data_IF_837656188318
#
_entry.id   IF_837656188318
#
_cell.length_a   1.000
_cell.length_b   1.000
_cell.length_c   1.000
_cell.angle_alpha   90.00
_cell.angle_beta   90.00
_cell.angle_gamma   90.00
#
_symmetry.space_group_name_H-M   'P 1'
#
loop_
_entity.id
_entity.type
_entity.pdbx_description
1 polymer ?
#
# COMPACT_ATOMS: atom_id res chain seq x y z
N UNK A 1 -19.34 -11.89 -1.87
CA UNK A 1 -18.40 -12.61 -1.59
C UNK A 1 -17.74 -11.87 -0.01
N UNK A 2 -17.13 -13.08 0.57
CA UNK A 2 -16.74 -12.29 1.98
C UNK A 2 -15.65 -12.14 2.05
N UNK A 3 -14.69 -11.69 3.31
CA UNK A 3 -13.52 -10.73 3.50
C UNK A 3 -12.34 -11.89 3.07
N UNK A 4 -12.08 -12.86 3.04
CA UNK A 4 -11.19 -13.81 2.88
C UNK A 4 -11.12 -14.04 1.31
N UNK A 5 -12.38 -14.05 0.77
CA UNK A 5 -12.57 -13.99 -1.25
C UNK A 5 -12.28 -12.65 -1.38
N UNK A 6 -12.50 -11.74 -0.89
CA UNK A 6 -11.68 -9.94 -1.59
C UNK A 6 -10.56 -9.77 -1.73
N UNK A 7 -9.70 -10.39 -0.22
CA UNK A 7 -8.57 -10.39 -0.45
C UNK A 7 -7.66 -11.77 -1.01
N UNK A 8 -8.31 -12.73 -1.05
CA UNK A 8 -8.04 -13.69 -2.62
C UNK A 8 -7.86 -13.17 -3.68
N UNK A 9 -8.83 -12.49 -4.21
CA UNK A 9 -9.29 -11.64 -5.18
C UNK A 9 -8.10 -10.24 -5.53
N UNK A 10 -7.45 -10.29 -4.71
CA UNK A 10 -6.77 -8.74 -4.83
C UNK A 10 -5.34 -8.93 -4.83
N UNK A 11 -5.12 -10.33 -4.37
CA UNK A 11 -3.68 -11.37 -4.29
C UNK A 11 -3.28 -11.76 -5.84
N UNK A 12 -4.64 -12.56 -6.41
CA UNK A 12 -4.75 -13.12 -7.53
C UNK A 12 -5.04 -12.14 -8.49
N UNK A 13 -5.59 -10.89 -8.42
CA UNK A 13 -5.48 -9.76 -9.67
C UNK A 13 -4.00 -8.88 -9.60
N UNK A 14 -3.27 -8.89 -8.24
CA UNK A 14 -2.17 -8.49 -8.45
C UNK A 14 -1.17 -9.26 -9.01
N UNK A 15 -0.91 -10.54 -8.79
CA UNK A 15 -0.49 -11.23 -9.41
C UNK A 15 -0.08 -11.12 -11.20
N UNK A 16 -1.49 -11.50 -11.82
CA UNK A 16 -1.59 -11.77 -12.80
C UNK A 16 -1.17 -10.19 -13.51
N UNK A 17 -1.35 -8.95 -13.48
CA UNK A 17 -0.87 -7.77 -13.68
C UNK A 17 0.50 -7.44 -13.75
N UNK A 18 0.87 -8.23 -12.72
CA UNK A 18 2.57 -8.28 -12.60
C UNK A 18 3.15 -9.39 -13.97
N UNK A 19 2.53 -10.54 -14.28
CA UNK A 19 2.87 -10.85 -14.48
C UNK A 19 2.61 -10.15 -16.50
N UNK A 20 1.66 -9.59 -16.56
CA UNK A 20 1.22 -9.09 -17.93
C UNK A 20 2.19 -7.75 -18.27
N UNK A 21 3.07 -7.16 -17.29
CA UNK A 21 3.95 -6.58 -16.89
C UNK A 21 3.86 -4.96 -16.57
N UNK A 22 2.90 -4.89 -15.93
CA UNK A 22 2.32 -3.60 -15.00
C UNK A 22 4.17 -3.90 -13.82
N UNK A 23 4.20 -2.12 -13.78
CA UNK A 23 5.03 -2.44 -12.31
C UNK A 23 4.32 -2.83 -11.15
N UNK A 24 5.39 -3.08 -9.68
CA UNK A 24 4.98 -3.37 -8.40
C UNK A 24 4.04 -2.31 -7.87
N UNK A 25 4.08 -0.98 -8.39
CA UNK A 25 2.67 -0.46 -7.97
C UNK A 25 1.66 -0.39 -8.67
N UNK A 26 1.42 -0.42 -9.47
CA UNK A 26 0.84 -0.97 -10.87
C UNK A 26 -0.11 -1.64 -10.27
N UNK A 27 0.37 -3.07 -10.58
CA UNK A 27 0.08 -3.84 -9.85
C UNK A 27 -0.87 -4.50 -8.64
N UNK A 28 0.07 -3.62 -7.69
CA UNK A 28 -1.27 -3.80 -6.47
C UNK A 28 -2.27 -2.78 -6.64
N UNK A 29 -2.21 -1.48 -7.17
CA UNK A 29 -3.24 -0.48 -7.01
C UNK A 29 -4.42 -0.84 -7.72
N UNK A 30 -4.02 -1.33 -8.71
CA UNK A 30 -4.97 -1.95 -9.79
C UNK A 30 -6.02 -3.28 -9.39
N UNK A 31 -4.84 -3.61 -9.04
CA UNK A 31 -5.78 -5.27 -8.15
C UNK A 31 -6.62 -4.85 -7.26
N UNK A 32 -6.67 -3.75 -6.76
CA UNK A 32 -7.37 -3.43 -5.45
C UNK A 32 -8.66 -2.64 -6.31
N UNK A 33 -8.89 -1.74 -7.62
CA UNK A 33 -9.77 -1.10 -8.50
C UNK A 33 -10.65 -2.56 -8.78
N UNK A 34 -9.68 -3.72 -9.05
CA UNK A 34 -10.39 -4.62 -10.26
C UNK A 34 -11.09 -5.51 -9.18
N UNK A 35 -10.49 -5.30 -8.30
CA UNK A 35 -11.50 -6.19 -6.67
C UNK A 35 -12.41 -5.51 -6.67
N UNK A 36 -13.29 -3.80 -6.82
CA UNK A 36 -13.93 -3.75 -6.13
C UNK A 36 -14.22 -2.58 -4.61
N UNK A 37 -12.92 -2.63 -4.61
CA UNK A 37 -12.84 -2.53 -2.93
C UNK A 37 -12.30 -1.16 -2.46
N UNK A 38 -12.31 -0.24 -3.59
CA UNK A 38 -12.44 1.28 -4.16
C UNK A 38 -13.00 1.36 -5.03
N UNK A 39 -13.50 2.55 -4.90
CA UNK A 39 -14.71 3.63 -5.92
C UNK A 39 -13.64 4.41 -6.55
N UNK A 40 -13.00 4.53 -7.45
CA UNK A 40 -11.67 5.55 -8.40
C UNK A 40 -11.64 4.74 -9.58
N UNK A 41 -11.75 5.99 -10.30
CA UNK A 41 -12.09 5.93 -11.80
C UNK A 41 -10.22 4.80 -12.55
N UNK A 42 -11.02 3.97 -13.19
CA UNK A 42 -9.39 3.19 -13.50
C UNK A 42 -8.59 3.50 -14.03
N UNK A 43 -8.50 4.39 -15.01
CA UNK A 43 -7.39 5.25 -15.32
C UNK A 43 -6.02 5.69 -13.94
N UNK A 44 -6.64 6.03 -12.83
CA UNK A 44 -5.58 6.51 -12.10
C UNK A 44 -4.44 6.15 -11.73
N UNK A 45 -4.80 4.27 -12.02
CA UNK A 45 -3.16 3.58 -12.46
C UNK A 45 -1.91 4.27 -12.84
N UNK A 46 -2.28 5.63 -13.42
CA UNK A 46 -0.96 6.08 -14.33
C UNK A 46 -0.22 6.69 -12.94
N UNK A 47 -1.08 7.36 -11.67
CA UNK A 47 -0.30 7.69 -11.02
C UNK A 47 0.58 6.83 -10.00
N UNK A 48 0.15 5.94 -10.15
CA UNK A 48 1.44 4.59 -9.45
C UNK A 48 2.65 4.26 -10.26
N UNK A 49 2.43 4.86 -11.33
CA UNK A 49 3.84 4.39 -12.59
C UNK A 49 5.13 5.03 -12.19
N UNK A 50 5.19 5.73 -11.50
CA UNK A 50 6.18 6.85 -11.12
C UNK A 50 7.14 5.58 -9.42
N UNK A 51 6.47 5.00 -9.15
CA UNK A 51 6.80 4.01 -8.27
C UNK A 51 7.35 2.82 -8.08
N UNK A 52 7.59 2.63 -9.65
CA UNK A 52 8.13 1.53 -9.92
C UNK A 52 9.77 1.21 -9.67
N UNK A 53 10.66 0.14 -9.16
CA UNK A 53 11.47 0.31 -8.75
C UNK A 53 11.90 1.69 -7.63
N UNK A 54 10.83 1.89 -6.88
CA UNK A 54 10.91 2.10 -5.36
C UNK A 54 11.17 4.06 -5.98
N UNK A 55 10.67 4.28 -6.70
CA UNK A 55 10.46 5.92 -7.29
C UNK A 55 11.17 6.35 -8.87
N UNK A 56 10.98 4.88 -9.83
CA UNK A 56 11.75 5.60 -10.61
C UNK A 56 12.78 5.05 -10.82
N UNK A 57 13.56 3.43 -10.53
CA UNK A 57 14.56 3.27 -10.21
C UNK A 57 15.40 3.50 -9.04
N UNK A 58 15.11 4.79 -8.25
CA UNK A 58 16.10 4.86 -7.50
C UNK A 58 16.51 3.99 -6.40
N UNK A 59 15.76 3.45 -6.02
CA UNK A 59 16.11 2.07 -5.00
C UNK A 59 15.50 2.71 -3.51
N UNK A 60 14.49 3.62 -3.72
CA UNK A 60 13.91 4.03 -2.11
C UNK A 60 12.80 3.28 -1.82
N UNK A 61 11.68 3.71 -1.11
CA UNK A 61 10.58 3.05 -0.76
C UNK A 61 9.74 1.97 -1.73
N UNK A 62 9.62 0.76 -1.35
CA UNK A 62 8.80 -0.22 -2.83
C UNK A 62 7.60 -0.25 -3.14
N UNK A 63 7.83 0.14 -4.56
CA UNK A 63 6.86 0.39 -5.24
C UNK A 63 5.46 -0.07 -4.88
N UNK A 64 5.43 -1.08 -4.09
CA UNK A 64 4.13 -2.61 -4.04
C UNK A 64 3.43 -1.44 -2.53
N UNK A 65 4.42 -1.05 -1.77
CA UNK A 65 4.03 -0.65 -0.48
C UNK A 65 3.35 0.44 -0.78
N UNK A 66 4.03 1.69 -1.54
CA UNK A 66 3.28 2.55 -2.02
C UNK A 66 2.04 2.40 -2.40
N UNK A 67 1.61 1.79 -3.17
CA UNK A 67 0.79 1.29 -3.98
C UNK A 67 -0.50 0.68 -3.35
N UNK A 68 -0.02 -0.25 -2.04
CA UNK A 68 -0.96 -0.21 -0.92
C UNK A 68 -1.13 0.55 -0.32
N UNK A 69 -0.63 1.56 0.28
CA UNK A 69 -1.30 2.92 0.64
C UNK A 69 -2.24 3.69 0.20
N UNK A 70 -1.65 3.92 -1.13
CA UNK A 70 -2.83 4.05 -2.30
C UNK A 70 -4.02 3.87 -2.47
N UNK A 71 -4.19 2.25 -2.55
CA UNK A 71 -5.50 1.65 -2.00
C UNK A 71 -5.84 2.00 -1.10
N UNK A 72 -5.62 1.84 0.33
CA UNK A 72 -5.79 2.04 1.22
C UNK A 72 -6.49 3.58 1.55
N UNK A 73 -5.59 4.53 1.12
CA UNK A 73 -6.50 5.75 0.63
C UNK A 73 -7.28 5.97 -0.12
N UNK A 74 -7.28 5.23 -1.05
CA UNK A 74 -8.47 5.33 -2.35
C UNK A 74 -9.69 4.84 -0.92
N UNK A 75 -9.66 3.83 -0.12
CA UNK A 75 -10.54 3.62 0.84
C UNK A 75 -11.02 4.54 2.16
N UNK A 76 -9.74 5.04 2.42
CA UNK A 76 -10.07 5.98 4.18
C UNK A 76 -9.23 7.20 4.22
N UNK A 77 -8.82 7.57 3.15
CA UNK A 77 -8.06 9.04 2.77
C UNK A 77 -9.12 9.72 3.12
N UNK A 78 -9.02 11.45 3.39
CA UNK A 78 -9.38 12.43 3.51
C UNK A 78 -10.21 12.63 2.18
N UNK A 79 -11.48 12.90 1.61
CA UNK A 79 -12.01 13.20 0.43
C UNK A 79 -11.69 15.03 0.47
N UNK A 80 -11.92 15.36 1.23
CA UNK A 80 -12.23 17.07 1.71
C UNK A 80 -10.87 17.31 2.15
N UNK A 81 -9.65 17.22 2.16
CA UNK A 81 -8.42 17.72 2.99
C UNK A 81 -8.77 19.14 3.81
N UNK A 82 -9.25 19.76 2.99
CA UNK A 82 -9.74 21.46 3.54
C UNK A 82 -11.04 21.79 4.25
N UNK A 83 -11.98 20.62 4.43
CA UNK A 83 -12.95 20.56 5.17
C UNK A 83 -12.69 21.34 6.61
N UNK A 84 -13.57 22.12 7.33
CA UNK A 84 -13.22 21.88 9.13
C UNK A 84 -11.85 23.22 8.82
N UNK A 85 -12.23 23.61 10.22
CA UNK A 85 -11.08 24.52 10.82
C UNK A 85 -9.35 24.03 10.68
N UNK A 86 -8.55 24.79 10.77
CA UNK A 86 -6.93 24.19 11.25
C UNK A 86 -6.76 22.92 12.11
N UNK A 87 -7.52 23.66 13.15
CA UNK A 87 -7.77 22.39 14.25
C UNK A 87 -8.30 20.76 13.86
N UNK A 88 -9.40 21.09 13.71
CA UNK A 88 -10.47 20.27 12.99
C UNK A 88 -9.42 19.51 11.77
N UNK A 89 -8.81 19.63 11.18
CA UNK A 89 -7.72 19.07 10.09
C UNK A 89 -6.65 18.05 10.39
N UNK A 90 -5.99 18.92 11.41
CA UNK A 90 -4.78 18.43 11.88
C UNK A 90 -5.30 16.96 13.12
N UNK A 91 -6.42 17.80 13.74
CA UNK A 91 -6.98 16.28 14.35
C UNK A 91 -7.81 14.73 13.77
N UNK A 92 -8.02 15.14 12.61
CA UNK A 92 -8.40 14.28 12.12
C UNK A 92 -7.08 13.41 11.47
N UNK A 93 -6.11 14.10 11.35
CA UNK A 93 -4.85 12.92 11.03
C UNK A 93 -4.42 12.28 12.69
N UNK A 94 -3.98 13.53 13.28
CA UNK A 94 -3.46 13.09 14.53
C UNK A 94 -4.09 12.32 15.31
N UNK A 95 -5.60 12.69 15.77
CA UNK A 95 -6.47 12.86 16.98
C UNK A 95 -6.30 11.17 17.35
N UNK A 96 -7.40 11.15 18.09
CA UNK A 96 -7.82 9.69 18.78
C UNK A 96 -9.50 9.31 18.90
N UNK A 97 -10.28 9.21 17.58
CA UNK A 97 -9.65 8.32 16.46
C UNK A 97 -8.62 9.19 15.30
N UNK A 98 -7.89 8.99 14.34
CA UNK A 98 -6.73 9.95 13.82
C UNK A 98 -6.52 9.11 12.49
N UNK A 99 -6.47 8.99 11.32
CA UNK A 99 -5.88 8.86 10.13
C UNK A 99 -3.94 8.20 10.21
N UNK A 100 -3.84 9.05 10.52
CA UNK A 100 -1.73 8.54 10.85
C UNK A 100 -2.06 7.70 11.75
N UNK A 101 -2.48 7.12 12.60
CA UNK A 101 -2.12 5.79 13.54
C UNK A 101 -2.37 4.70 12.75
N UNK A 102 -3.61 5.14 11.81
CA UNK A 102 -4.00 4.12 11.45
C UNK A 102 -3.22 3.41 9.79
N UNK A 103 -2.75 4.66 8.81
CA UNK A 103 -1.44 4.44 8.07
C UNK A 103 -0.21 4.12 8.48
N UNK A 104 -0.06 4.58 9.88
CA UNK A 104 1.33 3.94 10.42
C UNK A 104 1.50 2.63 10.52
N UNK A 105 0.49 1.57 10.76
CA UNK A 105 0.75 0.64 10.55
C UNK A 105 1.48 -0.24 9.66
N UNK A 106 0.85 0.23 8.18
CA UNK A 106 1.17 -0.40 7.07
C UNK A 106 2.40 -1.22 6.81
N UNK A 107 3.27 0.08 6.84
CA UNK A 107 4.98 0.56 6.21
C UNK A 107 5.59 -1.14 7.88
N UNK A 108 5.02 -0.76 8.89
CA UNK A 108 5.49 -1.78 9.90
C UNK A 108 5.04 -3.25 9.77
N UNK A 109 4.07 -3.13 9.86
CA UNK A 109 3.49 -5.23 9.26
C UNK A 109 4.19 -5.13 7.70
N UNK A 110 4.35 -4.29 6.88
CA UNK A 110 4.98 -4.75 5.56
C UNK A 110 6.32 -4.42 6.02
N UNK A 111 7.14 -4.48 6.60
CA UNK A 111 8.47 -4.91 7.29
C UNK A 111 8.80 -6.16 8.14
N UNK A 112 7.37 -6.30 8.73
CA UNK A 112 7.43 -7.62 9.29
C UNK A 112 7.18 -8.82 8.05
N UNK A 113 6.65 -8.50 7.39
CA UNK A 113 6.65 -9.35 5.64
C UNK A 113 7.58 -9.53 4.86
N UNK A 114 8.36 -8.04 4.40
CA UNK A 114 9.41 -8.54 3.37
C UNK A 114 10.39 -8.04 4.19
N UNK A 115 10.94 -7.57 4.83
CA UNK A 115 12.24 -7.47 6.26
C UNK A 115 12.59 -5.97 6.09
N UNK A 116 12.86 -4.99 4.26
CA UNK A 116 13.21 -3.96 4.97
C UNK A 116 11.75 -2.95 4.02
N UNK A 117 11.77 -1.65 3.66
CA UNK A 117 11.01 -0.79 3.19
C UNK A 117 11.63 -0.45 1.53
N UNK A 118 12.83 -0.48 1.84
CA UNK A 118 13.91 0.45 0.70
C UNK A 118 13.75 -0.75 -0.60
N UNK A 119 13.92 -0.43 -2.10
CA UNK A 119 13.38 -1.39 -3.10
C UNK A 119 14.78 -1.97 -3.09
N UNK A 120 16.10 -1.20 -2.84
CA UNK A 120 17.66 -1.52 -3.20
C UNK A 120 17.83 -2.36 -2.03
N UNK A 121 17.21 -2.26 -0.32
CA UNK A 121 17.65 -2.94 0.20
C UNK A 121 16.86 -4.53 0.56
N UNK A 122 15.54 -4.58 -0.52
CA UNK A 122 14.67 -5.93 -0.34
C UNK A 122 15.79 -6.66 -1.94
N UNK A 123 16.15 -5.77 -2.53
CA UNK A 123 16.87 -6.29 -3.61
C UNK A 123 18.59 -6.75 -3.61
N UNK A 124 19.25 -6.39 -2.60
CA UNK A 124 20.45 -5.92 -2.10
C UNK A 124 21.00 -7.66 -2.76
N UNK A 125 20.33 -8.35 -2.88
CA UNK A 125 21.39 -9.93 -2.89
C UNK A 125 21.12 -10.04 -4.86
N UNK A 126 20.40 -9.05 -5.13
CA UNK A 126 20.23 -9.37 -6.63
C UNK A 126 20.95 -8.40 -7.73
N UNK A 127 21.94 -8.38 -7.70
CA UNK A 127 22.76 -7.26 -8.25
C UNK A 127 22.39 -6.95 -9.57
N UNK A 128 22.00 -7.89 -11.12
CA UNK A 128 21.41 -7.38 -12.06
C UNK A 128 19.94 -7.51 -12.18
N UNK A 129 19.79 -6.06 -12.72
CA UNK A 129 18.69 -5.37 -12.46
C UNK A 129 17.11 -6.45 -13.17
N UNK A 130 17.79 -7.46 -14.78
CA UNK A 130 17.21 -8.36 -14.99
C UNK A 130 17.27 -9.73 -14.60
N UNK A 131 17.74 -10.02 -13.46
CA UNK A 131 17.57 -10.94 -12.41
C UNK A 131 16.14 -11.72 -12.48
N UNK A 132 16.04 -13.20 -12.76
CA UNK A 132 14.67 -14.35 -12.68
C UNK A 132 14.33 -14.00 -11.49
N UNK A 133 15.21 -14.30 -10.21
CA UNK A 133 14.72 -14.14 -8.70
C UNK A 133 14.72 -13.29 -7.97
N UNK A 134 15.40 -12.23 -8.52
CA UNK A 134 14.82 -10.80 -8.37
C UNK A 134 13.20 -10.28 -8.71
N UNK A 135 13.10 -10.64 -9.74
CA UNK A 135 11.59 -10.73 -10.54
C UNK A 135 10.66 -11.76 -9.47
N UNK A 136 10.77 -12.65 -9.22
CA UNK A 136 10.19 -13.87 -8.51
C UNK A 136 10.24 -12.98 -6.72
N UNK A 137 10.77 -12.40 -6.60
CA UNK A 137 10.93 -12.26 -4.53
C UNK A 137 9.82 -10.57 -4.99
N UNK A 138 10.24 -9.88 -5.86
CA UNK A 138 9.08 -8.71 -6.38
C UNK A 138 7.27 -9.32 -6.77
N UNK A 139 7.54 -10.63 -7.69
CA UNK A 139 5.84 -11.10 -7.52
C UNK A 139 5.34 -11.43 -6.12
N UNK A 140 6.23 -11.75 -5.68
CA UNK A 140 5.91 -12.84 -3.86
C UNK A 140 5.19 -11.35 -3.12
N UNK A 141 6.14 -10.44 -2.83
CA UNK A 141 5.85 -8.98 -2.49
C UNK A 141 4.79 -8.19 -3.39
N UNK A 142 4.64 -8.21 -4.25
CA UNK A 142 3.13 -8.05 -4.98
C UNK A 142 1.68 -8.31 -4.17
N UNK A 143 2.05 -9.73 -4.28
CA UNK A 143 0.60 -10.46 -4.21
C UNK A 143 0.85 -10.30 -2.45
N UNK A 144 1.75 -10.25 -1.84
CA UNK A 144 1.41 -9.76 -0.30
C UNK A 144 1.52 -8.11 -0.13
N UNK A 145 1.58 -7.69 -0.74
CA UNK A 145 1.27 -6.21 -0.46
C UNK A 145 -0.34 -5.94 -1.09
N UNK A 146 -0.52 -6.56 -1.96
CA UNK A 146 -2.16 -6.19 -2.36
C UNK A 146 -3.02 -7.33 -1.28
N UNK A 147 -2.59 -8.15 -0.51
CA UNK A 147 -3.34 -8.98 0.27
C UNK A 147 -3.33 -8.02 1.63
N UNK A 148 -2.38 -7.33 2.08
CA UNK A 148 -2.36 -6.55 3.30
C UNK A 148 -2.80 -4.94 2.97
N UNK A 149 -2.94 -4.18 1.89
CA UNK A 149 -3.96 -3.47 1.29
C UNK A 149 -5.35 -4.00 1.60
N UNK A 150 -5.91 -5.17 1.13
CA UNK A 150 -7.46 -5.27 1.08
C UNK A 150 -7.44 -5.81 2.60
N UNK A 151 -6.36 -6.70 3.46
CA UNK A 151 -6.70 -6.26 4.69
C UNK A 151 -6.92 -5.76 5.41
N UNK A 152 -6.07 -4.22 5.22
CA UNK A 152 -6.59 -2.65 6.06
C UNK A 152 -7.73 -2.19 4.70
N UNK A 153 -8.05 -1.99 3.85
CA UNK A 153 -9.55 -1.46 3.92
C UNK A 153 -10.66 -1.91 4.34
N UNK A 154 -10.63 -3.58 4.46
CA UNK A 154 -11.52 -4.14 5.26
C UNK A 154 -11.53 -3.39 7.17
N UNK A 155 -10.02 -3.45 7.70
CA UNK A 155 -10.07 -3.77 8.95
C UNK A 155 -10.08 -2.26 9.21
N UNK A 156 -10.11 -0.82 8.66
CA UNK A 156 -10.53 0.53 8.51
C UNK A 156 -12.54 0.50 8.69
N UNK A 157 -13.22 -0.26 7.82
CA UNK A 157 -14.36 -0.50 7.88
C UNK A 157 -14.57 -0.70 9.49
N UNK A 158 -14.49 -1.91 9.68
CA UNK A 158 -14.78 -2.07 11.08
C UNK A 158 -14.52 -1.59 12.40
N UNK A 159 -12.94 -1.57 12.40
CA UNK A 159 -12.30 -1.01 13.23
C UNK A 159 -11.82 0.56 13.73
N UNK A 160 -12.05 0.91 12.51
CA UNK A 160 -12.03 2.30 12.18
C UNK A 160 -10.60 2.71 12.67
N UNK A 161 -10.06 3.94 13.11
CA UNK A 161 -8.51 4.72 13.05
C UNK A 161 -8.22 5.00 14.93
N UNK A 162 -7.87 3.96 15.90
CA UNK A 162 -7.94 4.47 16.97
C UNK A 162 -7.08 3.11 17.52
N UNK A 163 -6.04 2.75 16.36
CA UNK A 163 -4.75 2.16 16.98
C UNK A 163 -3.63 2.67 17.33
N UNK A 164 -3.18 2.09 18.56
CA UNK A 164 -1.71 2.78 18.99
C UNK A 164 -0.88 3.09 17.86
N UNK A 165 -0.12 4.22 18.16
CA UNK A 165 1.29 4.81 17.15
C UNK A 165 2.30 3.73 17.67
N UNK A 166 2.75 3.30 16.24
CA UNK A 166 3.99 2.58 16.29
C UNK A 166 5.09 3.34 16.56
N UNK A 167 6.12 2.99 16.14
CA UNK A 167 7.42 4.15 15.72
C UNK A 167 6.62 4.64 14.79
N UNK A 168 6.89 5.98 15.10
CA UNK A 168 6.77 7.36 14.41
C UNK A 168 8.09 8.75 14.31
N UNK A 169 7.91 9.16 13.69
CA UNK A 169 9.04 10.62 13.43
C UNK A 169 8.03 12.09 14.30
N UNK A 170 6.85 11.85 14.61
CA UNK A 170 6.49 12.56 15.61
C UNK A 170 6.44 12.40 17.54
N UNK A 171 7.00 11.00 17.46
CA UNK A 171 7.29 11.09 18.56
C UNK A 171 5.85 10.56 19.78
N UNK A 172 4.66 10.57 18.85
CA UNK A 172 3.13 9.94 19.52
C UNK A 172 3.01 8.56 19.87
N UNK A 173 2.53 8.07 21.48
CA UNK A 173 2.16 6.62 21.51
C UNK A 173 0.88 6.55 20.64
#
# INVERSE_FOLDING_TARGET
MNEQELIQKARDNARQNFKDGLNCAESVFKAIIDAGMIDVAPEMVCLATGFGGGMGLSGNNCGALVGAIMAVGGAHGRRNPLEGDFAQRVDRLYGNPGLYRFFNQIPHEFRQIVGMLDCKEINRDYPEWQDKNRFRNCMRIVVDAAGLAAEYILKGQTEGYQQPFRENVAGKR
#
